data_IF_522763964526
#
_entry.id   IF_522763964526
#
_cell.length_a   1.000
_cell.length_b   1.000
_cell.length_c   1.000
_cell.angle_alpha   90.00
_cell.angle_beta   90.00
_cell.angle_gamma   90.00
#
_symmetry.space_group_name_H-M   'P 1'
#
loop_
_entity.id
_entity.type
_entity.pdbx_description
1 polymer ?
#
# COMPACT_ATOMS: atom_id res chain seq x y z
N UNK A 1 12.46 -7.40 -11.30
CA UNK A 1 12.66 -6.09 -10.92
C UNK A 1 11.82 -4.96 -10.50
N UNK A 2 11.68 -4.78 -9.24
CA UNK A 2 10.90 -3.69 -8.61
C UNK A 2 11.69 -2.37 -8.70
N UNK A 3 10.53 -1.39 -9.35
CA UNK A 3 11.03 0.38 -9.70
C UNK A 3 10.04 0.84 -8.19
N UNK A 4 10.23 0.99 -7.14
CA UNK A 4 10.22 1.96 -6.29
C UNK A 4 9.64 3.55 -6.52
N UNK A 5 8.17 3.98 -6.52
CA UNK A 5 7.76 5.23 -6.59
C UNK A 5 8.13 5.95 -5.72
N UNK A 6 8.82 7.30 -5.97
CA UNK A 6 8.62 8.27 -4.83
C UNK A 6 6.70 8.41 -4.38
N UNK A 7 6.47 8.60 -3.62
CA UNK A 7 4.68 8.97 -3.15
C UNK A 7 4.43 10.35 -4.44
N UNK A 8 5.70 11.59 -4.49
CA UNK A 8 4.47 12.23 -5.23
C UNK A 8 4.66 11.95 -7.14
N UNK A 9 5.59 10.92 -7.14
CA UNK A 9 5.95 10.29 -8.90
C UNK A 9 4.67 9.66 -9.14
N UNK A 10 3.44 9.45 -8.68
CA UNK A 10 2.44 8.43 -8.84
C UNK A 10 1.82 8.76 -9.76
N UNK A 11 0.98 8.67 -10.79
CA UNK A 11 -0.13 8.92 -11.66
C UNK A 11 -1.13 7.99 -11.88
N UNK A 12 -2.03 8.37 -11.62
CA UNK A 12 -3.44 7.41 -12.18
C UNK A 12 -3.45 7.21 -13.23
N UNK A 13 -2.81 7.17 -14.42
CA UNK A 13 -3.13 7.60 -15.79
C UNK A 13 -2.50 6.42 -16.09
N UNK A 14 -1.43 6.07 -15.67
CA UNK A 14 -0.09 4.82 -15.57
C UNK A 14 -0.60 3.62 -15.13
N UNK A 15 -1.75 3.60 -14.27
CA UNK A 15 -2.22 2.10 -13.40
C UNK A 15 -3.52 1.40 -14.96
N UNK A 16 -3.26 0.68 -15.23
CA UNK A 16 -4.04 -0.67 -15.61
C UNK A 16 -4.51 -1.70 -14.95
N UNK A 17 -6.08 -2.02 -15.03
CA UNK A 17 -6.67 -3.27 -14.59
C UNK A 17 -6.57 -4.89 -15.91
N UNK A 18 -6.08 -5.64 -14.93
CA UNK A 18 -6.60 -7.17 -15.80
C UNK A 18 -7.69 -7.98 -15.88
N UNK A 19 -8.30 -8.11 -16.22
CA UNK A 19 -9.34 -8.86 -16.26
C UNK A 19 -9.39 -9.95 -14.75
N UNK A 20 -10.77 -10.00 -13.80
CA UNK A 20 -10.73 -10.92 -12.91
C UNK A 20 -10.48 -12.16 -12.65
N UNK A 21 -9.91 -13.01 -11.97
CA UNK A 21 -9.50 -14.58 -11.28
C UNK A 21 -9.93 -14.49 -10.73
N UNK A 22 -10.27 -15.46 -10.09
CA UNK A 22 -10.78 -16.09 -8.62
C UNK A 22 -9.77 -15.92 -7.48
N UNK A 23 -9.86 -15.45 -6.44
CA UNK A 23 -8.89 -15.03 -5.46
C UNK A 23 -9.01 -16.35 -4.81
N UNK A 24 -7.43 -16.51 -4.63
CA UNK A 24 -6.98 -17.71 -3.76
C UNK A 24 -6.65 -17.45 -2.33
N UNK A 25 -6.73 -16.32 -1.91
CA UNK A 25 -6.96 -15.88 -0.36
C UNK A 25 -7.88 -15.19 0.45
N UNK A 26 -8.88 -15.17 -0.40
CA UNK A 26 -10.22 -14.71 -0.03
C UNK A 26 -11.81 -15.38 -0.25
N UNK A 27 -12.11 -16.30 0.04
CA UNK A 27 -13.45 -17.24 -0.33
C UNK A 27 -14.33 -16.25 -0.95
N UNK A 28 -15.15 -16.80 -1.73
CA UNK A 28 -16.32 -16.01 -3.09
C UNK A 28 -16.11 -14.58 -3.32
N UNK A 29 -14.64 -14.70 -3.42
CA UNK A 29 -14.09 -13.01 -4.33
C UNK A 29 -13.25 -13.38 -5.81
N UNK A 30 -13.19 -12.31 -6.26
CA UNK A 30 -12.02 -12.21 -7.17
C UNK A 30 -11.25 -11.30 -7.33
N UNK A 31 -9.94 -11.15 -7.80
CA UNK A 31 -8.69 -10.30 -7.46
C UNK A 31 -8.50 -9.92 -9.26
N UNK A 32 -8.55 -8.66 -9.34
CA UNK A 32 -8.57 -8.01 -10.35
C UNK A 32 -6.77 -7.16 -10.50
N UNK A 33 -5.55 -8.26 -11.41
CA UNK A 33 -4.66 -7.86 -10.93
C UNK A 33 -4.22 -6.11 -11.72
N UNK A 34 -3.41 -5.09 -10.88
CA UNK A 34 -3.06 -3.63 -11.11
C UNK A 34 -1.45 -3.93 -11.73
N UNK A 35 -1.54 -3.34 -13.03
CA UNK A 35 -0.36 -2.94 -13.76
C UNK A 35 0.00 -1.59 -13.55
N UNK A 36 1.00 -1.15 -13.28
CA UNK A 36 1.60 -0.05 -13.51
C UNK A 36 2.96 0.29 -14.51
N UNK A 37 2.35 1.01 -15.67
CA UNK A 37 2.74 0.77 -16.75
C UNK A 37 3.31 2.66 -17.53
N UNK A 38 4.35 3.17 -17.67
CA UNK A 38 4.65 4.05 -18.72
C UNK A 38 5.80 3.97 -19.33
N UNK A 39 5.67 5.23 -20.11
CA UNK A 39 6.81 4.75 -21.32
C UNK A 39 8.34 4.18 -20.87
N UNK A 40 8.49 4.30 -20.12
CA UNK A 40 9.66 3.52 -19.52
C UNK A 40 10.28 2.10 -18.91
N UNK A 41 8.77 1.61 -18.42
CA UNK A 41 8.81 0.21 -17.49
C UNK A 41 6.99 -0.12 -17.31
N UNK A 42 6.95 -1.72 -17.26
CA UNK A 42 6.09 -2.18 -16.52
C UNK A 42 5.89 -2.43 -15.59
N UNK A 43 5.18 -2.77 -14.36
CA UNK A 43 5.07 -3.40 -13.60
C UNK A 43 4.00 -4.29 -12.75
N UNK A 44 4.37 -5.07 -12.33
CA UNK A 44 3.21 -5.86 -11.61
C UNK A 44 2.79 -5.34 -10.21
N UNK A 45 1.78 -4.48 -10.03
CA UNK A 45 1.57 -3.94 -8.99
C UNK A 45 2.52 -2.64 -8.88
N UNK A 46 1.66 -1.57 -7.70
CA UNK A 46 2.30 -0.38 -7.63
C UNK A 46 3.30 -0.32 -6.39
N UNK A 47 4.31 0.30 -6.33
CA UNK A 47 5.30 0.28 -4.95
C UNK A 47 5.74 1.45 -5.22
N UNK A 48 5.11 2.32 -3.69
CA UNK A 48 5.02 3.34 -3.32
C UNK A 48 5.81 3.98 -1.66
N UNK A 49 6.95 4.55 -2.29
CA UNK A 49 7.98 4.62 -0.96
C UNK A 49 7.39 6.18 -0.18
N UNK A 50 7.57 6.19 1.18
CA UNK A 50 7.08 7.23 1.43
C UNK A 50 7.39 6.92 3.70
N UNK A 51 7.47 8.54 4.21
CA UNK A 51 8.13 8.70 5.21
C UNK A 51 6.76 8.79 6.41
N UNK A 52 7.13 7.77 7.32
CA UNK A 52 6.25 8.30 8.62
C UNK A 52 7.21 7.89 9.68
N UNK A 53 6.88 9.02 10.52
CA UNK A 53 7.79 9.47 11.79
C UNK A 53 6.97 8.28 12.77
N UNK A 54 7.36 7.27 13.38
CA UNK A 54 6.54 6.17 14.34
C UNK A 54 7.36 6.53 15.46
N UNK A 55 6.04 6.58 15.82
CA UNK A 55 6.12 6.56 18.03
C UNK A 55 6.57 5.81 18.37
N UNK A 56 5.66 4.70 18.43
CA UNK A 56 5.70 3.47 19.25
C UNK A 56 5.44 1.94 17.72
N UNK A 57 6.38 1.14 18.56
CA UNK A 57 6.11 0.06 17.51
C UNK A 57 5.72 -0.94 18.85
N UNK A 58 4.32 -1.49 18.43
CA UNK A 58 3.75 -2.85 19.38
C UNK A 58 3.84 -3.67 18.73
N UNK A 59 4.52 -5.38 18.82
CA UNK A 59 4.77 -6.57 18.77
C UNK A 59 3.53 -7.42 18.76
N UNK A 60 2.84 -7.77 18.08
CA UNK A 60 1.84 -9.11 18.05
C UNK A 60 1.82 -10.01 16.88
N UNK A 61 2.90 -11.15 17.62
CA UNK A 61 2.96 -12.04 16.79
C UNK A 61 3.59 -12.18 15.75
N UNK A 62 3.79 -12.16 14.32
CA UNK A 62 4.47 -12.01 13.20
C UNK A 62 3.88 -10.40 12.47
N UNK A 63 3.22 -9.70 13.66
CA UNK A 63 3.00 -8.26 12.67
C UNK A 63 3.68 -7.17 14.00
N UNK A 64 3.58 -6.37 13.21
CA UNK A 64 4.38 -5.28 13.77
C UNK A 64 3.20 -4.13 13.77
N UNK A 65 2.60 -3.56 14.52
CA UNK A 65 1.79 -2.05 14.47
C UNK A 65 2.61 -0.95 14.54
N UNK A 66 2.59 -0.29 13.68
CA UNK A 66 4.02 1.32 14.47
C UNK A 66 2.52 2.35 14.45
N UNK A 67 2.70 2.80 15.47
CA UNK A 67 1.73 3.95 16.01
C UNK A 67 2.47 4.91 15.57
N UNK A 68 1.54 6.18 15.05
CA UNK A 68 2.27 7.63 14.61
C UNK A 68 1.22 8.62 14.73
N UNK A 69 1.20 9.76 15.36
CA UNK A 69 1.34 11.16 15.23
C UNK A 69 0.22 11.43 14.00
N UNK A 70 -0.86 11.49 13.84
CA UNK A 70 -1.65 12.00 12.77
C UNK A 70 -0.85 13.41 12.42
N UNK A 71 -0.99 13.74 13.38
CA UNK A 71 -0.51 15.64 13.02
C UNK A 71 0.89 15.70 12.22
N UNK A 72 1.50 15.30 12.68
CA UNK A 72 3.26 14.78 12.08
C UNK A 72 3.14 13.99 10.69
N UNK A 73 2.45 13.21 10.32
CA UNK A 73 2.34 12.16 9.60
C UNK A 73 0.97 12.50 8.59
N UNK A 74 0.29 14.13 8.44
CA UNK A 74 -1.22 14.45 7.96
C UNK A 74 -0.90 14.44 6.36
N UNK A 75 0.47 14.78 5.98
CA UNK A 75 0.76 15.19 4.52
C UNK A 75 0.64 13.70 3.39
N UNK A 76 1.43 12.78 4.44
CA UNK A 76 1.73 11.34 3.93
C UNK A 76 0.58 10.62 4.00
N UNK A 77 -0.66 10.60 4.92
CA UNK A 77 -2.04 9.52 5.30
C UNK A 77 -2.57 10.40 4.42
N UNK A 78 -2.87 11.91 3.63
CA UNK A 78 -3.48 12.54 3.07
C UNK A 78 -3.21 11.62 1.55
N UNK A 79 -2.08 11.82 1.06
CA UNK A 79 -1.52 11.56 -0.22
C UNK A 79 -1.55 10.18 -0.31
N UNK A 80 -1.66 9.16 0.64
CA UNK A 80 -1.67 7.51 0.60
C UNK A 80 -3.16 7.31 0.33
N UNK A 81 -3.90 8.02 1.07
CA UNK A 81 -5.32 8.27 1.02
C UNK A 81 -6.22 8.44 -0.33
N UNK A 82 -5.58 9.36 -0.81
CA UNK A 82 -6.19 9.80 -2.24
C UNK A 82 -5.22 8.86 -3.15
N UNK A 83 -3.93 8.46 -3.26
CA UNK A 83 -4.27 7.24 -3.90
C UNK A 83 -4.78 5.71 -4.00
N UNK A 84 -5.56 5.78 -2.91
CA UNK A 84 -6.24 4.90 -2.51
C UNK A 84 -7.47 4.50 -3.56
N UNK A 85 -7.89 6.28 -3.36
CA UNK A 85 -9.19 6.85 -3.55
C UNK A 85 -9.46 6.82 -5.33
N UNK A 86 -8.49 7.18 -5.72
CA UNK A 86 -8.37 7.55 -7.20
C UNK A 86 -7.79 5.72 -8.20
N UNK A 87 -7.37 4.78 -7.41
CA UNK A 87 -7.54 3.67 -7.76
C UNK A 87 -8.95 3.12 -7.83
N UNK A 88 -9.68 2.75 -6.29
CA UNK A 88 -11.16 2.94 -6.33
C UNK A 88 -12.29 3.53 -7.48
N UNK A 89 -12.18 4.77 -7.86
CA UNK A 89 -12.31 5.66 -8.48
C UNK A 89 -12.41 5.32 -9.96
N UNK A 90 -10.86 4.71 -10.62
CA UNK A 90 -10.80 4.66 -11.66
C UNK A 90 -11.51 3.40 -11.91
N UNK A 91 -11.28 1.83 -11.27
CA UNK A 91 -11.76 0.64 -11.59
C UNK A 91 -13.50 0.45 -11.40
N UNK A 92 -13.74 1.82 -10.65
CA UNK A 92 -15.45 1.94 -10.98
C UNK A 92 -16.42 1.09 -10.95
N UNK A 93 -16.33 -0.39 -10.04
CA UNK A 93 -17.16 -1.40 -10.02
C UNK A 93 -18.70 -0.97 -9.68
N UNK A 94 -19.79 -1.42 -11.06
CA UNK A 94 -20.80 -0.85 -10.74
C UNK A 94 -22.02 -1.97 -9.63
N UNK A 95 -22.87 -1.16 -8.85
CA UNK A 95 -23.86 -2.11 -7.96
C UNK A 95 -22.57 -2.20 -6.61
N UNK A 96 -21.14 -2.13 -6.41
CA UNK A 96 -20.76 -2.30 -5.31
C UNK A 96 -19.61 -1.15 -4.50
N UNK A 97 -19.94 -1.26 -3.58
CA UNK A 97 -19.28 -0.34 -2.52
C UNK A 97 -17.66 -0.54 -2.08
N UNK A 98 -17.03 0.76 -2.19
CA UNK A 98 -15.79 0.99 -2.27
C UNK A 98 -15.07 1.10 -0.93
N UNK A 99 -14.57 0.08 -0.33
CA UNK A 99 -13.93 -0.04 0.67
C UNK A 99 -12.41 0.82 0.68
N UNK A 100 -11.94 1.71 1.79
CA UNK A 100 -11.08 2.87 2.05
C UNK A 100 -10.21 1.86 2.89
N UNK A 101 -9.81 0.53 3.18
CA UNK A 101 -9.05 0.07 4.52
C UNK A 101 -7.17 1.02 4.80
N UNK A 102 -6.91 1.32 3.79
CA UNK A 102 -5.57 2.15 3.87
C UNK A 102 -5.83 3.37 4.54
N UNK A 103 -6.65 4.02 4.09
CA UNK A 103 -7.55 5.58 4.99
C UNK A 103 -7.87 5.40 6.07
N UNK A 104 -8.92 4.47 6.14
CA UNK A 104 -8.94 3.60 7.81
C UNK A 104 -7.85 3.45 8.76
N UNK A 105 -6.72 2.79 8.42
CA UNK A 105 -5.64 2.23 8.90
C UNK A 105 -4.64 4.23 9.26
N UNK A 106 -4.45 4.85 8.39
CA UNK A 106 -3.86 5.82 8.51
C UNK A 106 -4.80 7.11 9.60
N UNK A 107 -6.27 6.83 9.35
CA UNK A 107 -7.01 7.88 10.27
C UNK A 107 -6.93 7.54 11.66
N UNK A 108 -6.38 6.19 11.65
CA UNK A 108 -6.26 5.61 13.05
C UNK A 108 -5.40 5.51 13.49
N UNK A 109 -4.24 6.58 13.14
CA UNK A 109 -3.00 6.65 13.62
C UNK A 109 -2.08 5.36 13.92
N UNK A 110 -2.08 4.58 12.77
CA UNK A 110 -1.47 3.37 12.77
C UNK A 110 -1.54 2.25 11.42
N UNK A 111 -0.11 1.40 11.24
CA UNK A 111 -0.06 0.75 10.05
C UNK A 111 0.61 -0.37 10.45
N UNK A 112 -0.09 -1.52 9.68
CA UNK A 112 0.79 -3.05 10.22
C UNK A 112 1.84 -3.17 9.01
N UNK A 113 2.69 -3.85 9.64
CA UNK A 113 3.66 -4.34 8.72
C UNK A 113 4.31 -5.70 8.89
N UNK A 114 4.57 -6.35 7.85
CA UNK A 114 4.74 -8.11 8.08
C UNK A 114 6.18 -7.85 8.05
N UNK A 115 6.86 -8.45 8.59
CA UNK A 115 8.16 -8.58 8.80
C UNK A 115 8.63 -10.18 9.26
N UNK A 116 9.62 -10.58 7.96
CA UNK A 116 9.87 -12.09 8.05
C UNK A 116 11.56 -12.26 8.89
N UNK A 117 12.13 -11.02 9.00
CA UNK A 117 13.29 -10.72 9.64
C UNK A 117 13.02 -10.25 11.34
N UNK A 118 13.44 -10.47 11.82
CA UNK A 118 13.44 -9.79 13.46
C UNK A 118 13.61 -8.09 13.88
N UNK A 119 14.48 -7.75 13.20
CA UNK A 119 14.78 -6.88 13.47
C UNK A 119 14.19 -5.61 12.65
N UNK A 120 13.27 -4.59 13.54
CA UNK A 120 13.02 -3.60 12.96
C UNK A 120 13.77 -2.58 13.93
N UNK A 121 15.04 -1.79 13.07
CA UNK A 121 15.76 -0.58 13.73
C UNK A 121 14.84 0.21 13.61
N UNK A 122 14.38 0.55 15.37
CA UNK A 122 13.48 1.58 16.18
C UNK A 122 13.78 3.17 15.49
N UNK A 123 14.22 3.39 14.33
CA UNK A 123 14.88 4.47 13.50
C UNK A 123 14.35 4.62 12.55
N UNK A 124 13.70 3.47 11.09
CA UNK A 124 13.07 3.09 9.84
C UNK A 124 12.19 3.87 10.02
N UNK A 125 11.64 5.04 9.63
CA UNK A 125 10.79 6.02 8.86
C UNK A 125 10.32 5.81 7.61
N UNK A 126 11.16 5.57 7.15
CA UNK A 126 10.81 4.57 5.44
C UNK A 126 10.27 3.34 5.31
N UNK A 127 9.18 4.07 4.69
CA UNK A 127 7.84 2.90 3.96
C UNK A 127 7.56 2.32 2.79
N UNK A 128 7.49 1.23 2.55
CA UNK A 128 7.22 0.90 0.91
C UNK A 128 5.72 0.46 0.81
N UNK A 129 4.67 1.27 0.29
CA UNK A 129 3.44 0.41 0.21
C UNK A 129 3.46 -0.11 -0.92
N UNK A 130 2.90 -1.39 -1.13
CA UNK A 130 2.84 -2.26 -2.33
C UNK A 130 1.31 -2.82 -2.56
N UNK A 131 0.65 -2.10 -3.46
CA UNK A 131 -0.61 -2.54 -4.17
C UNK A 131 -0.34 -3.66 -5.17
N UNK A 132 -1.30 -4.51 -4.98
CA UNK A 132 -1.73 -5.82 -6.31
C UNK A 132 -2.07 -5.94 -7.04
N UNK A 133 -3.14 -5.26 -6.65
CA UNK A 133 -4.92 -5.88 -7.43
C UNK A 133 -5.77 -5.08 -6.68
N UNK A 134 -7.48 -4.94 -6.87
CA UNK A 134 -8.46 -4.86 -6.58
C UNK A 134 -8.70 -6.39 -6.32
N UNK A 135 -9.25 -6.35 -4.86
CA UNK A 135 -10.41 -7.70 -4.34
C UNK A 135 -11.88 -6.97 -4.76
N UNK A 136 -12.64 -7.87 -5.13
CA UNK A 136 -13.74 -7.52 -5.31
C UNK A 136 -14.59 -8.78 -4.52
N UNK A 137 -15.87 -8.95 -3.98
CA UNK A 137 -16.80 -9.91 -3.75
C UNK A 137 -18.17 -9.48 -4.17
N UNK A 138 -19.39 -9.76 -3.77
CA UNK A 138 -20.75 -9.76 -4.56
C UNK A 138 -21.19 -8.40 -3.88
N UNK A 139 -20.59 -7.42 -3.04
CA UNK A 139 -20.94 -5.75 -2.50
C UNK A 139 -20.37 -5.36 -2.72
N UNK A 140 -18.84 -5.51 -2.17
CA UNK A 140 -17.87 -4.33 -1.97
C UNK A 140 -16.36 -5.00 -2.67
N UNK A 141 -15.39 -3.92 -2.93
CA UNK A 141 -14.49 -3.98 -3.56
C UNK A 141 -13.22 -3.05 -3.04
N UNK A 142 -11.85 -3.74 -2.62
CA UNK A 142 -11.24 -2.87 -2.21
C UNK A 142 -9.74 -2.94 -2.67
N UNK A 143 -8.57 -2.52 -2.39
CA UNK A 143 -7.49 -2.72 -2.73
C UNK A 143 -6.67 -3.58 -1.81
N UNK A 144 -6.08 -4.17 -2.75
CA UNK A 144 -5.03 -5.66 -2.06
C UNK A 144 -3.86 -4.97 -1.91
N UNK A 145 -3.23 -4.96 -0.57
CA UNK A 145 -2.12 -3.89 -0.45
C UNK A 145 -1.26 -4.65 1.00
N UNK A 146 0.36 -4.06 0.91
CA UNK A 146 0.71 -4.49 1.84
C UNK A 146 2.23 -3.67 2.54
N UNK A 147 2.42 -2.68 3.18
CA UNK A 147 2.94 -2.06 4.00
C UNK A 147 4.57 -2.97 4.50
N UNK A 148 5.38 -2.70 4.18
CA UNK A 148 6.66 -3.40 3.96
C UNK A 148 7.59 -2.29 4.66
N UNK A 149 8.83 -2.55 5.45
CA UNK A 149 10.43 -2.16 5.54
C UNK A 149 10.80 -1.10 4.02
N UNK A 150 11.24 0.34 4.41
CA UNK A 150 12.41 0.70 3.59
C UNK A 150 13.63 0.08 3.92
N UNK A 151 14.14 -0.53 2.43
CA UNK A 151 15.72 -0.27 2.23
C UNK A 151 16.29 0.39 2.36
N UNK A 152 17.00 0.59 3.60
CA UNK A 152 17.74 1.54 4.10
C UNK A 152 18.81 1.61 2.97
N UNK A 153 19.34 2.36 2.49
CA UNK A 153 20.33 2.99 1.33
C UNK A 153 21.43 1.75 2.04
N UNK A 154 22.17 1.24 0.95
CA UNK A 154 23.45 0.65 2.01
C UNK A 154 24.56 1.80 2.38
N UNK A 155 24.19 2.11 3.73
CA UNK A 155 25.54 2.77 4.25
C UNK A 155 27.16 2.82 3.57
N UNK A 156 27.17 4.27 2.79
CA UNK A 156 28.93 4.14 2.54
C UNK A 156 29.36 2.84 3.12
N UNK A 157 30.07 2.09 1.86
CA UNK A 157 30.96 1.23 2.45
C UNK A 157 32.19 2.00 3.02
N UNK A 158 32.73 2.35 4.45
CA UNK A 158 34.05 2.49 4.90
C UNK A 158 34.98 1.68 4.22
#
# INVERSE_FOLDING_TARGET
MNVVLEIGQFNINDVYFQDPVKNTIMDNSNFIRTIYSNSLFMLNGIFIRFNLNVLTIEKSFNKYKCVFDKLYNTHEAITISTIERDLLSKINIPGKHPIYRISEQLANGHIKIFIDNTNIKRSTNEFILKISGIWENATEYGVTYKFTEGALPPGPRM
#
